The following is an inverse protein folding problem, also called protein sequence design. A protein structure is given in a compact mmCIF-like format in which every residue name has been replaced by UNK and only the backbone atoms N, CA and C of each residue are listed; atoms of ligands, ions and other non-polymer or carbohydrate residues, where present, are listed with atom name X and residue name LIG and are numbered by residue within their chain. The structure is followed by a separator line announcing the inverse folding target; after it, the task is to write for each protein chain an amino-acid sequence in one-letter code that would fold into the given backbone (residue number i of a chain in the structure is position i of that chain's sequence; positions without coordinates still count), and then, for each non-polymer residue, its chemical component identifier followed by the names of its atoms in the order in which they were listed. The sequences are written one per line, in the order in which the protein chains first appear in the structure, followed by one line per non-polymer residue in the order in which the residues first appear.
data_IF_932258466971
#
_entry.id   IF_932258466971
#
_cell.length_a   1.000
_cell.length_b   1.000
_cell.length_c   1.000
_cell.angle_alpha   90.00
_cell.angle_beta   90.00
_cell.angle_gamma   90.00
#
_symmetry.space_group_name_H-M   'P 1'
#
loop_
_entity.id
_entity.type
_entity.pdbx_description
1 polymer ?
#
# COMPACT_ATOMS: atom_id res chain seq x y z
N UNK A 1 7.48 -17.28 1.05
CA UNK A 1 8.80 -16.47 -0.01
C UNK A 1 8.13 -14.81 -0.08
N UNK A 2 9.48 -14.44 -0.02
CA UNK A 2 9.18 -12.79 -0.38
C UNK A 2 9.73 -12.44 -1.60
N UNK A 3 9.12 -11.78 -2.52
CA UNK A 3 9.07 -11.44 -4.02
C UNK A 3 10.14 -10.09 -3.70
N UNK A 4 10.86 -9.35 -4.57
CA UNK A 4 11.21 -8.05 -4.54
C UNK A 4 10.63 -7.15 -5.61
N UNK A 5 9.96 -6.35 -5.80
CA UNK A 5 10.06 -5.75 -7.19
C UNK A 5 9.98 -4.01 -6.08
N UNK A 6 10.13 -3.50 -7.60
CA UNK A 6 10.72 -2.03 -7.93
C UNK A 6 9.52 -1.62 -8.54
N UNK A 7 9.40 -0.29 -7.95
CA UNK A 7 7.97 0.70 -8.34
C UNK A 7 8.19 1.99 -8.17
N UNK A 8 7.67 3.17 -9.76
CA UNK A 8 7.72 4.20 -9.18
C UNK A 8 6.35 4.61 -8.95
N UNK A 9 6.67 5.54 -8.42
CA UNK A 9 5.48 6.41 -7.19
C UNK A 9 5.47 8.34 -7.42
N UNK A 10 4.75 8.97 -7.70
CA UNK A 10 4.39 10.05 -7.05
C UNK A 10 5.32 10.50 -5.55
N UNK A 11 6.14 11.35 -6.25
CA UNK A 11 7.34 12.05 -5.07
C UNK A 11 6.50 12.53 -3.77
N UNK A 12 5.11 13.01 -3.69
CA UNK A 12 4.67 13.67 -2.52
C UNK A 12 4.34 12.30 -1.99
N UNK A 13 3.77 11.62 -2.76
CA UNK A 13 2.86 10.62 -2.03
C UNK A 13 4.34 9.50 -1.11
N UNK A 14 5.41 9.36 -2.20
CA UNK A 14 6.52 8.70 -1.04
C UNK A 14 7.15 9.75 -0.05
N UNK A 15 7.09 10.79 0.35
CA UNK A 15 7.15 12.12 1.30
C UNK A 15 6.01 11.44 2.47
N UNK A 16 4.88 11.50 1.93
CA UNK A 16 3.82 11.05 3.22
C UNK A 16 4.05 9.79 3.97
N UNK A 17 4.57 8.90 3.15
CA UNK A 17 4.94 7.30 3.23
C UNK A 17 6.07 7.17 3.92
N UNK A 18 6.86 8.12 4.06
CA UNK A 18 8.47 8.29 4.09
C UNK A 18 8.12 8.83 5.84
N UNK A 19 7.10 10.09 6.12
CA UNK A 19 7.01 10.80 7.31
C UNK A 19 5.31 9.89 7.92
N UNK A 20 4.58 9.26 7.71
CA UNK A 20 3.90 8.54 8.21
C UNK A 20 4.64 7.06 8.84
N UNK A 21 5.56 6.38 8.34
CA UNK A 21 6.51 5.32 8.79
C UNK A 21 7.52 5.89 9.97
N UNK A 22 7.98 6.91 10.25
CA UNK A 22 8.99 6.94 11.36
C UNK A 22 9.66 6.23 11.53
N UNK A 23 10.47 5.30 12.49
CA UNK A 23 10.87 4.67 12.69
C UNK A 23 11.33 3.21 11.86
N UNK A 24 9.75 2.89 10.96
CA UNK A 24 10.00 1.42 10.88
C UNK A 24 10.58 1.07 9.35
N UNK A 25 11.22 -0.29 9.05
CA UNK A 25 11.82 0.19 7.62
C UNK A 25 10.73 0.26 7.04
N UNK A 26 11.14 0.70 5.80
CA UNK A 26 10.63 0.88 4.26
C UNK A 26 9.88 0.20 3.98
N UNK A 27 10.53 -1.21 3.47
CA UNK A 27 9.87 -2.50 3.18
C UNK A 27 8.95 -3.01 4.05
N UNK A 28 8.70 -3.01 5.19
CA UNK A 28 7.30 -3.34 6.36
C UNK A 28 6.55 -2.46 6.27
N UNK A 29 6.75 -1.36 6.29
CA UNK A 29 5.85 -0.23 6.05
C UNK A 29 4.91 -0.13 4.75
N UNK A 30 5.73 0.14 3.87
CA UNK A 30 4.88 -0.52 2.92
C UNK A 30 4.45 -1.53 2.24
N UNK A 31 4.94 -2.78 2.88
CA UNK A 31 3.75 -4.33 3.01
C UNK A 31 2.60 -4.03 4.12
N UNK A 32 2.90 -3.11 5.24
CA UNK A 32 1.55 -2.77 6.07
C UNK A 32 0.50 -2.37 4.66
N UNK A 33 1.08 -1.29 4.33
CA UNK A 33 0.21 -0.52 3.44
C UNK A 33 -0.85 -0.94 2.73
N UNK A 34 0.72 -1.65 1.62
CA UNK A 34 -0.21 -2.42 0.48
C UNK A 34 -1.70 -3.52 0.98
N UNK A 35 -1.32 -4.24 2.40
CA UNK A 35 -1.95 -5.07 3.03
C UNK A 35 -3.48 -4.47 3.67
N UNK A 36 -3.35 -3.66 3.71
CA UNK A 36 -4.60 -2.60 4.04
C UNK A 36 -5.57 -1.95 2.93
N UNK A 37 -4.44 -1.60 1.79
CA UNK A 37 -5.26 -1.04 0.49
C UNK A 37 -6.53 -2.19 0.13
N UNK A 38 -5.16 -3.36 0.28
CA UNK A 38 -5.87 -4.84 -0.52
C UNK A 38 -7.53 -5.27 0.61
N UNK A 39 -7.23 -5.74 1.42
CA UNK A 39 -8.51 -5.54 2.59
C UNK A 39 -9.64 -4.21 2.56
N UNK A 40 -9.30 -3.01 1.88
CA UNK A 40 -10.45 -2.06 2.11
C UNK A 40 -10.94 -2.25 0.78
N UNK A 41 -10.04 -2.30 -0.38
CA UNK A 41 -10.27 -2.69 -1.54
C UNK A 41 -11.32 -3.59 -1.83
N UNK A 42 -11.15 -4.89 -1.24
CA UNK A 42 -12.07 -6.20 -1.33
C UNK A 42 -13.31 -5.95 -0.37
N UNK A 43 -12.97 -5.03 0.68
CA UNK A 43 -14.36 -4.38 1.36
C UNK A 43 -15.40 -3.82 0.32
N UNK A 44 -14.93 -2.78 0.24
CA UNK A 44 -15.63 -2.30 -1.31
C UNK A 44 -16.07 -2.62 -2.27
N UNK A 45 -15.38 -3.65 -2.85
CA UNK A 45 -15.82 -4.52 -3.71
C UNK A 45 -16.46 -5.74 -3.63
N UNK A 46 -16.62 -5.94 -2.06
CA UNK A 46 -17.39 -6.65 -1.75
C UNK A 46 -19.04 -6.11 -1.31
N UNK A 47 -18.93 -4.68 -0.78
CA UNK A 47 -20.08 -4.04 -0.90
C UNK A 47 -20.37 -3.45 -2.06
N UNK A 48 -19.93 -3.51 -3.44
CA UNK A 48 -20.89 -2.90 -4.58
C UNK A 48 -20.69 -3.56 -5.80
N UNK A 49 -21.10 -3.96 -6.89
CA UNK A 49 -21.06 -4.65 -8.05
C UNK A 49 -20.08 -3.78 -9.23
N UNK A 50 -18.98 -4.54 -9.47
CA UNK A 50 -18.16 -4.42 -11.02
C UNK A 50 -16.94 -3.43 -10.58
N UNK A 51 -15.54 -4.14 -10.79
CA UNK A 51 -15.15 -3.85 -11.98
C UNK A 51 -15.55 -3.77 -13.11
N UNK A 52 -15.84 -2.81 -13.27
CA UNK A 52 -15.85 -2.28 -15.00
C UNK A 52 -14.80 -2.31 -15.19
#
# INVERSE_FOLDING_TARGET
MKHHIGLTIDSKLFREIEALRGREKRSTFIEHLIQLGLKNYKIENKLGPHLK
#
